data_IF_425571540215
#
_entry.id   IF_425571540215
#
_cell.length_a   1.000
_cell.length_b   1.000
_cell.length_c   1.000
_cell.angle_alpha   90.00
_cell.angle_beta   90.00
_cell.angle_gamma   90.00
#
_symmetry.space_group_name_H-M   'P 1'
#
loop_
_entity.id
_entity.type
_entity.pdbx_description
1 polymer ?
#
# COMPACT_ATOMS: atom_id res chain seq x y z
N UNK A 1 10.35 -4.92 -15.23
CA UNK A 1 9.78 -5.75 -14.17
C UNK A 1 10.93 -6.03 -12.98
N UNK A 2 10.57 -6.89 -12.31
CA UNK A 2 11.47 -6.87 -11.20
C UNK A 2 11.37 -8.35 -10.54
N UNK A 3 12.21 -9.29 -10.78
CA UNK A 3 11.93 -11.01 -10.27
C UNK A 3 12.48 -11.18 -9.12
N UNK A 4 12.37 -11.47 -7.93
CA UNK A 4 12.75 -11.26 -6.60
C UNK A 4 12.51 -12.96 -5.96
N UNK A 5 13.28 -13.47 -5.74
CA UNK A 5 13.37 -14.67 -5.20
C UNK A 5 12.90 -14.51 -3.30
N UNK A 6 12.32 -15.67 -3.28
CA UNK A 6 11.42 -15.48 -2.01
C UNK A 6 12.42 -15.02 -0.46
N UNK A 7 13.48 -15.51 -0.78
CA UNK A 7 14.35 -15.35 0.50
C UNK A 7 15.08 -13.96 0.42
N UNK A 8 15.03 -13.21 -0.93
CA UNK A 8 15.48 -11.61 -1.15
C UNK A 8 14.65 -10.94 -0.40
N UNK A 9 13.32 -10.92 -0.07
CA UNK A 9 12.47 -10.25 -0.18
C UNK A 9 12.48 -9.73 1.47
N UNK A 10 12.86 -8.47 2.22
CA UNK A 10 13.38 -8.04 3.38
C UNK A 10 12.18 -7.84 4.32
N UNK A 11 10.99 -7.97 3.43
CA UNK A 11 9.96 -7.83 4.24
C UNK A 11 8.95 -9.05 4.97
N UNK A 12 8.61 -9.29 6.12
CA UNK A 12 7.78 -10.46 7.01
C UNK A 12 6.47 -9.47 7.21
N UNK A 13 5.71 -10.58 7.63
CA UNK A 13 4.20 -10.01 8.02
C UNK A 13 4.43 -9.28 9.43
N UNK A 14 5.45 -10.04 10.29
CA UNK A 14 5.91 -9.61 11.50
C UNK A 14 6.43 -8.10 11.33
N UNK A 15 6.63 -7.17 9.92
CA UNK A 15 7.18 -5.61 10.47
C UNK A 15 5.84 -5.13 9.55
N UNK A 16 4.73 -5.78 9.49
CA UNK A 16 3.18 -5.26 9.10
C UNK A 16 2.64 -5.26 10.63
N UNK A 17 2.69 -3.99 11.46
CA UNK A 17 1.35 -3.83 12.34
C UNK A 17 -0.01 -3.57 12.07
N UNK A 18 -1.00 -4.21 12.65
CA UNK A 18 -2.76 -3.96 12.42
C UNK A 18 -3.19 -4.52 11.40
N UNK A 19 -2.53 -5.29 10.95
CA UNK A 19 -3.35 -6.09 9.66
C UNK A 19 -3.71 -7.69 9.77
N UNK A 20 -3.85 -8.05 11.11
CA UNK A 20 -3.50 -9.07 11.79
C UNK A 20 -4.76 -10.42 10.57
N UNK A 21 -5.83 -9.59 11.26
CA UNK A 21 -7.39 -10.30 10.35
C UNK A 21 -7.13 -10.63 9.17
N UNK A 22 -6.77 -9.32 8.16
CA UNK A 22 -6.31 -9.80 6.36
C UNK A 22 -5.23 -10.55 6.10
N UNK A 23 -4.31 -10.75 7.40
CA UNK A 23 -3.24 -11.10 6.80
C UNK A 23 -3.44 -13.03 6.93
N UNK A 24 -4.07 -13.33 8.36
CA UNK A 24 -4.61 -14.65 8.26
C UNK A 24 -5.74 -15.47 7.03
N UNK A 25 -6.89 -14.32 6.72
CA UNK A 25 -7.37 -14.25 5.86
C UNK A 25 -6.40 -14.70 4.25
N UNK A 26 -5.49 -14.10 4.46
CA UNK A 26 -4.68 -14.13 2.77
C UNK A 26 -3.83 -15.33 3.23
N UNK A 27 -3.65 -16.51 4.10
CA UNK A 27 -2.76 -17.30 4.62
C UNK A 27 -3.47 -18.19 4.38
N UNK A 28 -4.99 -18.53 4.82
CA UNK A 28 -5.93 -19.14 4.66
C UNK A 28 -6.14 -19.19 3.00
N UNK A 29 -6.70 -18.05 2.79
CA UNK A 29 -7.42 -17.73 1.06
C UNK A 29 -6.31 -18.20 0.00
N UNK A 30 -4.76 -17.75 0.35
CA UNK A 30 -3.85 -17.78 -1.22
C UNK A 30 -2.65 -18.28 -0.62
N UNK A 31 -1.95 -18.47 1.04
CA UNK A 31 -0.56 -19.13 0.88
C UNK A 31 -0.96 -20.87 1.34
N UNK A 32 -2.04 -21.08 1.61
CA UNK A 32 -1.93 -22.51 1.94
C UNK A 32 -2.30 -23.11 0.61
N UNK A 33 -3.32 -22.85 -0.08
CA UNK A 33 -3.63 -23.83 -1.65
C UNK A 33 -2.47 -23.15 -2.51
N UNK A 34 -1.40 -22.32 -2.24
CA UNK A 34 -0.49 -22.09 -3.32
C UNK A 34 1.00 -23.08 -2.46
N UNK A 35 0.88 -23.32 -1.36
CA UNK A 35 2.14 -24.00 -0.89
C UNK A 35 1.44 -25.56 -0.69
N UNK A 36 -0.13 -26.22 -0.43
CA UNK A 36 -0.17 -27.10 0.07
C UNK A 36 -1.60 -27.76 -0.78
N UNK A 37 -0.89 -27.62 -2.08
CA UNK A 37 -2.61 -27.76 -2.90
C UNK A 37 -2.82 -29.23 -3.21
N UNK A 38 -2.34 -30.26 -2.92
CA UNK A 38 -2.68 -31.30 -2.27
C UNK A 38 -3.17 -31.72 -1.43
N UNK A 39 -3.78 -30.95 -0.35
CA UNK A 39 -4.60 -30.88 0.62
C UNK A 39 -6.12 -30.42 0.54
N UNK A 40 -5.84 -29.26 -1.05
CA UNK A 40 -7.16 -28.78 -1.15
C UNK A 40 -7.33 -29.33 -2.69
N UNK A 41 -7.08 -29.83 -3.33
CA UNK A 41 -7.22 -30.44 -4.79
C UNK A 41 -7.72 -31.70 -4.25
N UNK A 42 -7.24 -32.46 -3.20
CA UNK A 42 -7.17 -33.84 -3.29
C UNK A 42 -8.71 -34.13 -2.64
N UNK A 43 -9.02 -33.00 -1.72
CA UNK A 43 -10.37 -33.00 -1.41
C UNK A 43 -11.78 -32.74 -2.18
N UNK A 44 -11.57 -31.37 -2.51
CA UNK A 44 -12.57 -31.06 -3.42
C UNK A 44 -12.25 -30.15 -5.17
N UNK A 45 -12.41 -30.38 -6.01
CA UNK A 45 -12.05 -29.16 -7.49
C UNK A 45 -12.25 -28.19 -7.26
N UNK A 46 -13.60 -27.61 -6.26
CA UNK A 46 -13.50 -25.91 -5.84
C UNK A 46 -12.49 -25.49 -4.76
N UNK A 47 -11.63 -26.51 -4.25
CA UNK A 47 -10.68 -25.75 -3.78
C UNK A 47 -9.03 -25.52 -4.22
N UNK A 48 -9.49 -24.41 -4.84
CA UNK A 48 -7.97 -24.02 -5.96
C UNK A 48 -7.24 -22.61 -5.50
N UNK A 49 -5.96 -22.61 -5.65
CA UNK A 49 -5.66 -21.13 -5.34
C UNK A 49 -6.43 -20.55 -6.17
N UNK A 50 -6.62 -19.22 -5.59
CA UNK A 50 -7.13 -17.68 -5.93
C UNK A 50 -6.59 -17.61 -7.60
N UNK A 51 -6.79 -17.14 -8.65
CA UNK A 51 -5.78 -16.92 -9.66
C UNK A 51 -6.07 -15.58 -9.62
N UNK A 52 -6.52 -14.80 -8.53
CA UNK A 52 -6.66 -13.12 -8.50
C UNK A 52 -7.11 -12.61 -7.73
N UNK A 53 -6.18 -12.06 -6.55
CA UNK A 53 -6.36 -10.80 -5.43
C UNK A 53 -6.36 -9.60 -5.63
N UNK A 54 -6.95 -8.87 -4.60
CA UNK A 54 -7.23 -7.46 -4.72
C UNK A 54 -6.78 -6.80 -3.40
N UNK A 55 -5.68 -6.26 -3.13
CA UNK A 55 -5.88 -5.47 -2.42
C UNK A 55 -6.10 -4.12 -2.94
N UNK A 56 -7.30 -3.19 -1.77
CA UNK A 56 -7.74 -2.01 -2.17
C UNK A 56 -7.87 -1.06 -0.70
N UNK A 57 -7.80 0.09 -1.14
CA UNK A 57 -8.40 1.05 -0.12
C UNK A 57 -7.24 2.52 0.16
N UNK A 58 -6.96 3.86 0.91
CA UNK A 58 -6.11 4.27 1.11
C UNK A 58 -4.68 4.56 0.63
N UNK A 59 -4.30 5.21 -0.06
CA UNK A 59 -2.72 5.36 0.10
C UNK A 59 -1.86 5.15 1.23
N UNK A 60 -0.78 4.23 1.61
CA UNK A 60 0.11 4.43 2.38
C UNK A 60 -0.10 3.68 3.69
N UNK A 61 -1.51 2.94 3.49
CA UNK A 61 -1.88 1.43 4.29
C UNK A 61 -1.28 0.31 4.08
N UNK A 62 -0.01 0.26 3.62
CA UNK A 62 0.92 -0.83 3.72
C UNK A 62 0.48 -2.02 2.53
N UNK A 63 -0.65 -1.86 1.82
CA UNK A 63 -0.93 -2.67 0.26
C UNK A 63 0.48 -3.24 -0.01
N UNK A 64 1.86 -2.57 -0.51
CA UNK A 64 2.70 -2.91 -1.08
C UNK A 64 3.61 -3.75 -0.08
N UNK A 65 3.47 -3.50 0.97
CA UNK A 65 4.13 -4.08 2.28
C UNK A 65 3.50 -5.72 2.11
N UNK A 66 2.32 -5.45 2.16
CA UNK A 66 1.46 -7.16 2.40
C UNK A 66 1.50 -7.83 1.38
N UNK A 67 1.41 -7.47 0.20
CA UNK A 67 2.21 -8.09 -1.36
C UNK A 67 3.94 -8.75 -0.99
N UNK A 68 4.48 -8.18 -0.81
CA UNK A 68 5.59 -8.43 -0.35
C UNK A 68 5.94 -9.75 0.48
N UNK A 69 5.13 -9.47 1.70
CA UNK A 69 5.64 -10.36 2.90
C UNK A 69 4.48 -11.57 2.79
N UNK A 70 3.51 -11.62 1.59
CA UNK A 70 2.39 -12.59 1.77
C UNK A 70 3.60 -13.77 0.18
N UNK A 71 4.49 -12.96 -0.50
CA UNK A 71 5.28 -13.41 -1.25
C UNK A 71 6.51 -14.27 -0.63
N UNK A 72 6.77 -13.85 0.09
CA UNK A 72 8.09 -14.28 1.02
C UNK A 72 7.20 -15.39 2.25
N UNK A 73 6.47 -14.98 2.75
CA UNK A 73 5.53 -16.52 3.59
C UNK A 73 4.97 -18.07 2.91
N UNK A 74 4.92 -17.42 1.52
CA UNK A 74 4.01 -18.36 0.62
C UNK A 74 5.72 -19.18 0.01
N UNK A 75 6.76 -19.14 -0.03
CA UNK A 75 7.29 -19.41 -1.01
C UNK A 75 7.52 -19.41 -2.45
N UNK A 76 6.87 -18.21 -2.99
CA UNK A 76 6.35 -18.17 -4.02
C UNK A 76 7.59 -16.76 -4.26
N UNK A 77 7.75 -17.24 -5.89
CA UNK A 77 8.71 -16.29 -6.05
C UNK A 77 8.06 -15.18 -6.70
N UNK A 78 8.55 -13.85 -6.34
CA UNK A 78 7.70 -12.63 -6.39
C UNK A 78 8.03 -11.87 -7.71
N UNK A 79 7.08 -11.56 -9.04
CA UNK A 79 7.13 -11.06 -9.97
C UNK A 79 6.56 -9.32 -9.65
N UNK A 80 7.15 -8.74 -9.84
CA UNK A 80 7.27 -7.16 -9.48
C UNK A 80 6.43 -6.45 -11.25
N UNK A 81 5.52 -5.95 -11.47
CA UNK A 81 5.11 -5.41 -12.76
C UNK A 81 4.97 -3.98 -12.69
N UNK A 82 5.90 -3.29 -12.98
CA UNK A 82 5.21 -1.67 -12.54
C UNK A 82 4.84 -1.27 -13.91
N UNK A 83 3.53 -0.56 -13.84
CA UNK A 83 2.86 -0.29 -15.33
C UNK A 83 3.83 0.91 -16.28
N UNK A 84 4.50 1.16 -15.32
CA UNK A 84 5.74 2.20 -16.20
C UNK A 84 6.06 1.24 -17.52
N UNK A 85 6.32 -0.13 -17.19
CA UNK A 85 7.01 -0.52 -17.66
C UNK A 85 6.30 -1.60 -18.77
N UNK A 86 5.26 -1.62 -18.86
CA UNK A 86 3.87 -1.74 -19.94
C UNK A 86 3.51 -0.23 -21.01
N UNK A 87 3.42 0.81 -20.33
CA UNK A 87 3.30 2.17 -20.83
C UNK A 87 4.37 3.38 -21.69
N UNK A 88 5.68 2.76 -21.42
CA UNK A 88 6.97 3.44 -21.77
C UNK A 88 7.42 3.43 -22.89
N UNK A 89 7.52 1.85 -23.65
CA UNK A 89 7.53 1.75 -25.00
C UNK A 89 7.00 1.00 -26.17
N UNK A 90 6.95 1.78 -27.27
CA UNK A 90 6.66 1.14 -28.52
C UNK A 90 5.31 0.03 -29.03
N UNK A 91 4.80 0.56 -29.10
CA UNK A 91 3.20 0.03 -30.25
C UNK A 91 2.93 -1.99 -30.47
N UNK A 92 4.61 -2.35 -30.29
CA UNK A 92 4.42 -3.95 -30.51
C UNK A 92 4.92 -4.64 -29.38
N UNK A 93 6.05 -3.78 -28.64
CA UNK A 93 6.55 -4.93 -27.61
C UNK A 93 5.55 -5.00 -26.12
N UNK A 94 4.64 -3.67 -26.23
CA UNK A 94 3.70 -4.29 -24.70
C UNK A 94 3.56 -5.74 -24.30
N UNK A 95 2.60 -5.51 -25.69
CA UNK A 95 1.95 -7.58 -25.66
C UNK A 95 3.36 -8.26 -25.52
N UNK A 96 4.34 -8.61 -26.12
CA UNK A 96 5.13 -9.73 -25.81
C UNK A 96 5.70 -8.91 -24.47
N UNK A 97 5.87 -7.88 -24.20
CA UNK A 97 6.80 -7.74 -22.40
C UNK A 97 5.13 -8.65 -21.57
N UNK A 98 4.01 -8.48 -21.81
CA UNK A 98 2.55 -9.41 -20.92
C UNK A 98 3.16 -10.60 -21.64
N UNK A 99 2.94 -11.03 -22.20
CA UNK A 99 3.21 -12.29 -22.88
C UNK A 99 4.47 -13.42 -21.78
N UNK A 100 5.72 -12.47 -22.22
CA UNK A 100 7.04 -12.95 -21.13
C UNK A 100 6.58 -13.09 -19.74
N UNK A 101 6.17 -12.03 -19.42
CA UNK A 101 5.33 -11.53 -18.02
C UNK A 101 4.72 -13.48 -17.32
N UNK A 102 3.56 -13.57 -18.31
CA UNK A 102 2.83 -14.75 -17.87
C UNK A 102 3.95 -16.09 -18.43
N UNK A 103 4.94 -16.12 -19.31
CA UNK A 103 5.89 -17.35 -19.54
C UNK A 103 6.92 -17.56 -18.83
N UNK A 104 7.18 -16.22 -17.45
CA UNK A 104 8.63 -16.59 -16.64
C UNK A 104 7.32 -16.82 -15.53
N UNK A 105 6.15 -16.52 -15.36
CA UNK A 105 5.51 -16.80 -13.73
C UNK A 105 5.09 -18.37 -13.91
N UNK A 106 4.60 -19.45 -15.80
CA UNK A 106 4.61 -20.21 -15.54
C UNK A 106 6.01 -21.46 -15.22
N UNK A 107 7.32 -20.74 -15.52
CA UNK A 107 8.34 -21.35 -15.67
C UNK A 107 8.64 -21.13 -13.77
N UNK A 108 8.09 -19.85 -13.06
CA UNK A 108 9.04 -20.24 -11.74
C UNK A 108 7.90 -20.14 -10.70
N UNK A 109 6.79 -20.96 -10.91
CA UNK A 109 5.98 -21.81 -10.11
C UNK A 109 6.36 -22.27 -9.03
N UNK A 110 6.18 -21.96 -7.58
CA UNK A 110 4.66 -20.99 -7.65
C UNK A 110 5.44 -19.60 -7.69
N UNK A 111 4.19 -19.22 -8.14
CA UNK A 111 4.70 -17.58 -8.33
C UNK A 111 3.78 -16.18 -8.01
N UNK A 112 3.81 -15.63 -7.86
CA UNK A 112 3.30 -14.37 -7.28
C UNK A 112 3.10 -13.25 -8.27
N UNK A 113 2.41 -12.76 -9.01
CA UNK A 113 2.42 -11.57 -10.48
C UNK A 113 1.91 -10.35 -9.59
N UNK A 114 2.72 -9.68 -9.12
CA UNK A 114 2.33 -8.40 -8.43
C UNK A 114 2.45 -7.45 -9.33
N UNK A 115 0.95 -6.40 -9.32
CA UNK A 115 0.86 -5.22 -9.96
C UNK A 115 0.36 -4.05 -9.13
N UNK A 116 1.09 -3.03 -8.56
CA UNK A 116 0.84 -1.92 -8.17
C UNK A 116 0.45 -1.11 -9.18
N UNK A 117 -0.95 0.06 -8.52
CA UNK A 117 -1.74 0.29 -9.35
C UNK A 117 -2.38 -0.33 -10.39
N UNK A 118 -3.07 -0.90 -10.08
CA UNK A 118 -3.44 -1.77 -11.30
C UNK A 118 -4.78 -0.83 -11.98
N UNK A 119 -5.65 -0.20 -11.52
CA UNK A 119 -6.57 0.59 -12.13
C UNK A 119 -5.67 1.54 -13.34
N UNK A 120 -4.56 1.77 -12.88
CA UNK A 120 -3.68 2.93 -14.25
C UNK A 120 -3.71 2.05 -15.53
N UNK A 121 -3.54 1.07 -15.62
CA UNK A 121 -3.55 -0.14 -16.92
C UNK A 121 -4.88 -0.72 -16.94
N UNK A 122 -5.56 -1.19 -16.21
CA UNK A 122 -6.66 -2.25 -16.09
C UNK A 122 -7.35 -1.36 -15.56
N UNK A 123 -8.01 -0.41 -15.59
CA UNK A 123 -9.10 0.87 -15.74
C UNK A 123 -10.19 0.46 -16.54
N UNK A 124 -11.13 1.34 -16.15
CA UNK A 124 -12.43 1.48 -17.11
C UNK A 124 -11.93 2.00 -18.19
N UNK A 125 -11.84 2.22 -19.43
CA UNK A 125 -11.87 2.85 -20.69
C UNK A 125 -12.12 4.01 -20.21
N UNK A 126 -10.99 5.17 -20.75
CA UNK A 126 -11.95 6.80 -20.79
C UNK A 126 -12.22 7.16 -22.10
N UNK A 127 -12.59 7.94 -22.54
CA UNK A 127 -12.84 8.69 -23.67
C UNK A 127 -11.74 9.21 -23.95
N UNK A 128 -11.18 8.63 -25.13
CA UNK A 128 -9.40 9.52 -25.66
C UNK A 128 -8.63 8.24 -25.07
N UNK A 129 -8.91 6.85 -24.74
CA UNK A 129 -7.49 6.51 -24.22
C UNK A 129 -7.05 6.08 -25.65
N UNK A 130 -6.01 5.58 -25.78
CA UNK A 130 -5.08 5.22 -27.05
C UNK A 130 -5.37 4.07 -27.01
N UNK A 131 -5.74 3.00 -28.85
CA UNK A 131 -5.80 1.84 -28.95
C UNK A 131 -5.08 0.70 -28.11
N UNK A 132 -3.43 1.17 -28.18
CA UNK A 132 -2.86 0.62 -27.58
C UNK A 132 -2.71 -0.32 -25.94
N UNK A 133 -3.36 0.80 -24.98
CA UNK A 133 -3.73 0.56 -24.20
C UNK A 133 -5.10 -0.76 -23.49
N UNK A 134 -5.91 -0.52 -24.54
CA UNK A 134 -6.71 -1.56 -25.23
C UNK A 134 -6.34 -2.95 -25.50
N UNK A 135 -5.23 -2.82 -26.28
CA UNK A 135 -4.43 -4.17 -26.47
C UNK A 135 -3.52 -4.63 -25.41
N UNK A 136 -2.88 -3.61 -24.67
CA UNK A 136 -2.05 -4.67 -23.75
C UNK A 136 -3.19 -5.47 -22.92
N UNK A 137 -4.50 -4.34 -22.49
CA UNK A 137 -5.77 -4.87 -21.26
C UNK A 137 -6.16 -6.24 -22.38
N UNK A 138 -6.30 -6.67 -23.19
CA UNK A 138 -6.77 -7.84 -23.72
C UNK A 138 -5.78 -8.48 -23.80
N UNK A 139 -4.45 -8.49 -24.12
CA UNK A 139 -3.45 -9.67 -23.85
C UNK A 139 -3.10 -10.08 -22.44
N UNK A 140 -3.58 -9.03 -21.78
CA UNK A 140 -2.88 -9.17 -20.44
C UNK A 140 -4.61 -10.06 -19.85
N UNK A 141 -5.77 -9.91 -20.37
CA UNK A 141 -6.61 -10.69 -20.00
C UNK A 141 -6.83 -11.84 -20.74
N UNK A 142 -6.14 -12.21 -22.25
CA UNK A 142 -6.31 -13.36 -22.88
C UNK A 142 -5.08 -14.21 -21.73
N UNK A 143 -3.78 -14.06 -21.35
CA UNK A 143 -2.91 -14.86 -21.07
C UNK A 143 -2.97 -15.00 -19.50
N UNK A 144 -4.24 -14.21 -18.92
CA UNK A 144 -4.91 -14.89 -17.38
C UNK A 144 -5.44 -15.64 -17.28
N UNK A 145 -6.53 -15.71 -18.64
CA UNK A 145 -7.58 -16.77 -18.76
C UNK A 145 -7.17 -18.31 -19.37
N UNK A 146 -6.00 -17.81 -19.78
CA UNK A 146 -4.94 -19.03 -20.07
C UNK A 146 -4.23 -20.04 -18.94
N UNK A 147 -4.04 -19.02 -17.11
CA UNK A 147 -3.74 -19.91 -16.30
C UNK A 147 -5.01 -20.86 -15.52
N UNK A 148 -6.35 -19.91 -15.88
CA UNK A 148 -7.59 -20.64 -14.87
C UNK A 148 -7.50 -21.83 -16.62
N UNK A 149 -7.78 -21.96 -17.75
CA UNK A 149 -7.91 -22.94 -18.55
C UNK A 149 -6.95 -24.43 -18.25
N UNK A 150 -5.84 -23.82 -18.13
CA UNK A 150 -4.54 -25.01 -17.89
C UNK A 150 -4.99 -25.78 -16.69
N UNK A 151 -6.00 -25.70 -16.03
CA UNK A 151 -6.16 -26.62 -14.57
C UNK A 151 -6.93 -28.16 -15.58
N UNK A 152 -7.56 -27.68 -16.68
CA UNK A 152 -8.62 -29.24 -16.84
C UNK A 152 -7.62 -30.18 -17.52
N UNK A 153 -6.38 -29.78 -17.31
CA UNK A 153 -5.71 -30.86 -17.94
C UNK A 153 -4.54 -31.53 -17.00
N UNK A 154 -5.05 -31.37 -15.47
CA UNK A 154 -4.70 -31.81 -14.55
C UNK A 154 -3.07 -31.46 -13.97
N UNK A 155 -2.43 -30.52 -14.55
CA UNK A 155 -1.86 -29.57 -14.05
C UNK A 155 -2.19 -28.01 -12.85
N UNK A 156 -2.15 -28.45 -11.20
CA UNK A 156 -2.82 -27.53 -10.50
C UNK A 156 -1.69 -26.23 -10.82
N UNK A 157 -1.54 -24.94 -11.82
CA UNK A 157 -1.13 -24.01 -11.98
C UNK A 157 -1.07 -23.01 -10.25
N UNK A 158 -0.13 -23.00 -10.10
CA UNK A 158 0.65 -22.11 -8.39
C UNK A 158 1.35 -20.99 -9.19
N UNK A 159 0.05 -19.73 -9.32
CA UNK A 159 0.48 -18.68 -10.03
C UNK A 159 -0.73 -18.04 -9.75
N UNK A 160 -0.56 -16.56 -8.72
CA UNK A 160 -1.59 -15.72 -8.34
C UNK A 160 -1.33 -14.84 -8.96
N UNK A 161 -1.99 -13.74 -9.00
CA UNK A 161 -1.92 -12.10 -9.73
C UNK A 161 -2.28 -11.34 -8.49
N UNK A 162 -2.01 -10.49 -7.85
CA UNK A 162 -2.36 -9.71 -6.88
C UNK A 162 -2.19 -8.09 -7.30
N UNK A 163 -3.24 -7.87 -6.95
CA UNK A 163 -3.62 -6.16 -7.57
C UNK A 163 -3.40 -5.48 -6.46
N UNK A 164 -2.48 -4.24 -6.53
CA UNK A 164 -3.06 -3.13 -5.76
C UNK A 164 -3.79 -2.04 -6.43
N UNK A 165 -4.72 -1.29 -5.74
CA UNK A 165 -5.34 0.14 -5.83
C UNK A 165 -5.45 0.76 -4.68
N UNK A 166 -5.40 2.29 -5.12
CA UNK A 166 -6.27 3.32 -4.41
C UNK A 166 -7.73 3.32 -4.99
N UNK A 167 -8.08 2.55 -5.97
CA UNK A 167 -9.45 3.16 -6.41
C UNK A 167 -9.87 1.98 -6.78
N UNK A 168 -10.87 1.19 -6.27
CA UNK A 168 -11.37 -0.07 -6.58
C UNK A 168 -12.66 0.33 -7.63
N UNK A 169 -13.43 1.76 -7.54
CA UNK A 169 -14.39 1.93 -8.39
C UNK A 169 -13.83 2.42 -10.29
N UNK A 170 -12.39 2.69 -10.43
CA UNK A 170 -11.45 3.01 -11.37
C UNK A 170 -11.34 1.27 -12.14
N UNK A 171 -11.29 -0.09 -12.00
CA UNK A 171 -11.07 -1.19 -12.29
C UNK A 171 -12.32 -1.17 -13.57
N UNK A 172 -11.66 -2.30 -14.32
CA UNK A 172 -12.68 -3.05 -15.24
C UNK A 172 -13.40 -4.21 -14.39
N UNK A 173 -15.00 -4.14 -14.37
CA UNK A 173 -15.32 -5.13 -14.42
C UNK A 173 -14.99 -6.34 -14.42
N UNK A 174 -14.52 -6.10 -15.75
CA UNK A 174 -14.15 -8.03 -16.13
C UNK A 174 -13.05 -8.15 -15.25
N UNK A 175 -11.76 -7.88 -15.03
CA UNK A 175 -10.74 -7.68 -14.32
C UNK A 175 -11.65 -7.50 -12.69
N UNK A 176 -12.03 -7.25 -12.49
CA UNK A 176 -13.18 -7.21 -10.83
C UNK A 176 -13.38 -9.06 -10.69
N UNK A 177 -13.78 -9.36 -11.66
CA UNK A 177 -14.51 -10.79 -11.87
C UNK A 177 -13.24 -11.95 -11.97
N UNK A 178 -12.21 -12.17 -12.36
CA UNK A 178 -10.80 -12.72 -11.96
C UNK A 178 -10.16 -12.57 -10.96
N UNK A 179 -10.44 -11.52 -9.74
CA UNK A 179 -10.26 -11.18 -8.42
C UNK A 179 -11.24 -11.93 -7.86
N UNK A 180 -11.38 -12.62 -7.32
CA UNK A 180 -12.69 -13.39 -6.61
C UNK A 180 -12.14 -13.21 -5.06
N UNK A 181 -11.22 -12.51 -4.93
CA UNK A 181 -10.61 -12.41 -3.37
C UNK A 181 -10.00 -11.10 -3.62
N UNK A 182 -10.93 -10.11 -2.50
CA UNK A 182 -10.94 -8.61 -2.38
C UNK A 182 -10.26 -8.16 -1.31
N UNK A 183 -9.17 -8.28 -0.55
CA UNK A 183 -9.28 -7.11 0.73
C UNK A 183 -8.98 -5.71 0.97
N UNK A 184 -10.17 -5.39 1.43
CA UNK A 184 -10.07 -4.05 2.34
C UNK A 184 -9.03 -3.48 3.17
N UNK A 185 -7.98 -2.77 2.81
CA UNK A 185 -6.95 -1.96 3.53
C UNK A 185 -7.12 -1.00 3.83
N UNK A 186 -7.88 -0.52 5.30
CA UNK A 186 -8.11 0.55 5.47
C UNK A 186 -7.47 1.33 6.34
N UNK A 187 -7.72 2.68 6.85
CA UNK A 187 -6.86 2.92 7.46
C UNK A 187 -6.92 2.99 9.01
N UNK A 188 -5.47 2.92 9.83
CA UNK A 188 -5.41 2.21 10.70
C UNK A 188 -6.29 2.25 11.83
N UNK A 189 -6.80 1.45 12.49
CA UNK A 189 -7.86 1.93 13.61
C UNK A 189 -6.80 2.69 15.51
N UNK A 190 -6.85 2.79 16.37
CA UNK A 190 -6.30 2.99 17.34
C UNK A 190 -5.62 1.66 17.72
N UNK A 191 -5.60 1.25 17.84
CA UNK A 191 -5.08 -0.53 18.32
C UNK A 191 -3.84 -0.82 17.11
N UNK A 192 -4.29 -0.87 16.11
CA UNK A 192 -3.06 -0.86 14.78
C UNK A 192 -2.28 0.44 15.22
N UNK A 193 -2.37 1.54 14.77
CA UNK A 193 -1.77 2.69 14.84
C UNK A 193 -0.52 2.63 16.42
N UNK A 194 -1.20 1.84 17.26
CA UNK A 194 -0.45 1.94 18.41
C UNK A 194 0.89 0.56 18.26
N UNK A 195 0.26 -0.61 16.98
CA UNK A 195 1.43 -1.34 16.36
C UNK A 195 2.23 -0.49 15.72
N UNK A 196 1.93 -0.05 14.85
CA UNK A 196 2.55 0.56 13.69
C UNK A 196 3.73 1.54 14.85
N UNK A 197 3.36 2.25 15.60
CA UNK A 197 4.41 3.13 16.92
C UNK A 197 5.25 1.99 17.22
N UNK A 198 5.26 1.16 17.90
CA UNK A 198 5.89 0.48 18.60
C UNK A 198 6.53 -0.63 17.57
N UNK A 199 6.19 -0.69 16.52
CA UNK A 199 6.78 -1.51 15.35
C UNK A 199 8.38 -0.46 14.79
N UNK A 200 7.73 1.02 14.46
CA UNK A 200 8.88 1.59 14.06
C UNK A 200 9.43 2.30 15.09
N UNK A 201 9.16 2.77 16.05
CA UNK A 201 10.28 2.87 16.77
C UNK A 201 10.84 2.08 17.78
N UNK A 202 10.74 0.44 17.47
CA UNK A 202 11.49 -0.49 18.18
C UNK A 202 12.93 -0.25 18.32
N UNK A 203 13.84 0.41 17.72
CA UNK A 203 15.25 0.47 17.69
C UNK A 203 15.62 1.56 17.79
N UNK A 204 14.29 2.76 18.42
CA UNK A 204 14.62 3.93 18.33
C UNK A 204 14.90 4.40 19.80
N UNK A 205 16.07 4.89 20.05
CA UNK A 205 16.24 5.41 21.65
C UNK A 205 14.97 6.38 22.14
N UNK A 206 14.29 5.97 23.58
CA UNK A 206 13.37 6.48 23.96
C UNK A 206 13.61 7.31 25.22
N UNK A 207 12.92 8.41 25.72
CA UNK A 207 13.17 9.06 26.91
C UNK A 207 12.75 8.45 28.25
N UNK A 208 12.97 7.78 28.84
CA UNK A 208 12.06 6.62 30.15
C UNK A 208 12.37 7.57 31.02
N UNK A 209 12.52 9.00 30.90
CA UNK A 209 12.13 10.47 32.29
C UNK A 209 10.70 10.42 32.70
N UNK A 210 10.59 10.33 33.64
CA UNK A 210 9.03 10.87 34.42
C UNK A 210 9.08 12.42 34.66
N UNK A 211 8.07 13.33 33.98
CA UNK A 211 8.14 14.56 34.57
C UNK A 211 7.75 14.63 35.92
N UNK A 212 8.10 15.85 36.40
CA UNK A 212 8.05 16.36 38.35
C UNK A 212 6.05 15.78 38.67
N UNK A 213 5.37 16.18 37.25
CA UNK A 213 3.95 15.24 37.55
C UNK A 213 3.63 13.72 37.39
N UNK A 214 4.52 13.35 37.44
CA UNK A 214 4.61 11.79 37.41
C UNK A 214 4.21 11.31 36.17
N UNK A 215 4.03 12.63 34.82
CA UNK A 215 4.25 11.73 33.59
C UNK A 215 5.33 11.35 32.54
N UNK A 216 5.06 10.04 31.95
CA UNK A 216 6.23 9.57 31.31
C UNK A 216 6.18 10.92 29.82
N UNK A 217 8.01 11.64 29.70
CA UNK A 217 8.68 12.28 28.54
C UNK A 217 7.75 11.71 27.40
N UNK A 218 7.54 10.50 27.45
CA UNK A 218 7.43 9.54 26.28
C UNK A 218 6.45 9.37 26.38
N UNK A 219 4.94 9.44 26.08
CA UNK A 219 3.54 8.84 25.67
C UNK A 219 3.05 8.36 24.15
N UNK A 220 2.87 7.38 24.28
CA UNK A 220 2.48 6.50 23.16
C UNK A 220 1.14 6.27 22.65
N UNK A 221 0.41 6.38 24.07
CA UNK A 221 -1.27 6.81 24.24
C UNK A 221 -1.53 8.14 23.66
N UNK A 222 -0.52 9.31 24.07
CA UNK A 222 -0.64 10.63 23.37
C UNK A 222 -1.02 10.12 21.89
N UNK A 223 0.22 9.93 21.52
CA UNK A 223 0.91 9.42 20.37
C UNK A 223 -0.58 8.98 18.92
N UNK A 224 -0.84 7.88 19.70
CA UNK A 224 -2.00 7.54 19.26
C UNK A 224 -3.20 7.71 18.87
N UNK A 225 -3.51 8.79 20.35
CA UNK A 225 -5.52 9.65 20.58
C UNK A 225 -4.78 10.53 18.76
N UNK A 226 -3.56 11.39 18.81
CA UNK A 226 -3.51 12.36 17.59
C UNK A 226 -3.24 12.22 16.39
N UNK A 227 -3.14 11.01 16.41
CA UNK A 227 -2.54 10.22 14.94
C UNK A 227 -3.71 10.06 14.32
N UNK A 228 -5.31 10.20 15.09
CA UNK A 228 -6.35 9.72 14.52
C UNK A 228 -6.35 10.00 12.85
N UNK A 229 -7.06 9.10 12.01
CA UNK A 229 -6.59 9.29 10.22
C UNK A 229 -5.60 9.14 10.01
N UNK A 230 -4.36 9.28 10.44
CA UNK A 230 -3.06 8.85 9.61
C UNK A 230 -3.14 7.55 9.33
N UNK A 231 -2.28 7.58 7.85
CA UNK A 231 -2.05 6.24 7.43
C UNK A 231 -0.77 5.63 8.12
N UNK A 232 -0.58 4.37 7.94
CA UNK A 232 0.88 3.63 8.39
C UNK A 232 2.24 4.41 7.98
N UNK A 233 2.01 4.67 6.27
CA UNK A 233 3.36 6.01 6.09
C UNK A 233 3.11 7.31 6.92
N UNK A 234 2.03 8.14 7.07
CA UNK A 234 2.20 9.09 7.69
C UNK A 234 2.88 8.82 9.07
N UNK A 235 2.80 7.89 9.81
CA UNK A 235 3.08 7.25 10.92
C UNK A 235 4.25 7.32 11.14
N UNK A 236 4.66 6.47 10.09
CA UNK A 236 6.10 6.33 9.92
C UNK A 236 7.21 7.62 9.62
N UNK A 237 6.48 8.40 8.58
CA UNK A 237 7.19 9.51 8.37
C UNK A 237 6.90 10.61 9.46
N UNK A 238 6.18 10.69 10.66
CA UNK A 238 6.29 11.54 11.74
C UNK A 238 7.17 11.08 12.50
N UNK A 239 7.34 9.43 12.83
CA UNK A 239 8.15 9.28 13.68
C UNK A 239 9.55 9.08 13.26
N UNK A 240 10.11 9.39 11.81
CA UNK A 240 11.10 9.77 10.95
C UNK A 240 12.08 11.33 11.87
N UNK A 241 10.41 12.21 11.74
CA UNK A 241 10.86 13.39 11.78
C UNK A 241 10.78 14.36 12.96
N UNK A 242 10.44 13.39 13.81
CA UNK A 242 10.33 13.57 15.08
C UNK A 242 11.88 13.09 15.65
N UNK A 243 12.36 11.93 15.29
CA UNK A 243 13.57 10.89 15.82
C UNK A 243 14.79 12.20 15.22
N UNK A 244 14.47 12.93 14.20
CA UNK A 244 15.52 13.86 13.66
C UNK A 244 15.86 15.39 14.74
N UNK A 245 14.60 15.50 15.27
CA UNK A 245 14.61 16.44 16.41
C UNK A 245 16.02 16.90 17.61
N UNK A 246 16.20 15.40 18.25
CA UNK A 246 16.84 15.32 19.07
C UNK A 246 18.39 15.67 18.57
N UNK A 247 18.93 14.73 17.14
CA UNK A 247 19.65 14.83 16.64
C UNK A 247 20.22 16.23 16.33
N UNK A 248 19.38 17.11 15.71
CA UNK A 248 19.43 18.92 15.18
C UNK A 248 19.78 19.18 16.17
N UNK A 249 18.83 19.67 17.47
CA UNK A 249 19.59 19.94 18.73
C UNK A 249 20.64 19.71 19.24
N UNK A 250 21.18 18.49 19.26
CA UNK A 250 22.88 18.06 19.82
C UNK A 250 23.58 18.86 18.91
N UNK A 251 23.68 18.81 17.24
CA UNK A 251 24.16 19.56 16.26
C UNK A 251 24.68 20.81 16.74
N UNK A 252 22.84 21.39 16.98
CA UNK A 252 22.95 22.87 17.18
C UNK A 252 23.75 23.60 18.54
N UNK A 253 23.72 22.67 19.29
CA UNK A 253 24.38 22.80 20.27
C UNK A 253 26.27 22.51 20.69
N UNK A 254 26.54 21.92 19.50
CA UNK A 254 27.74 21.52 19.36
C UNK A 254 28.41 22.99 18.38
N UNK A 255 27.90 23.63 17.17
CA UNK A 255 28.38 24.49 16.82
C UNK A 255 28.01 25.86 17.81
N UNK A 256 27.70 25.89 18.84
CA UNK A 256 27.70 26.99 19.54
C UNK A 256 28.33 27.26 20.57
N UNK A 257 28.93 25.67 20.87
CA UNK A 257 30.23 25.31 21.25
C UNK A 257 31.69 25.69 20.73
N UNK A 258 31.79 25.73 19.47
CA UNK A 258 33.01 25.83 18.52
C UNK A 258 33.77 24.52 18.86
N UNK A 259 32.88 23.32 19.28
CA UNK A 259 33.38 22.10 19.14
C UNK A 259 33.39 21.14 17.65
N UNK A 260 34.38 20.55 17.57
CA UNK A 260 34.56 19.95 16.35
C UNK A 260 33.49 18.90 16.06
N UNK A 261 33.13 18.67 15.18
CA UNK A 261 31.86 17.84 14.62
C UNK A 261 32.65 16.06 14.83
N UNK A 262 33.88 16.01 14.53
CA UNK A 262 34.47 14.87 13.84
C UNK A 262 34.72 13.54 15.46
N UNK A 263 33.84 14.20 16.26
CA UNK A 263 33.86 13.35 17.46
C UNK A 263 32.29 13.30 18.27
N UNK A 264 31.54 12.96 17.25
CA UNK A 264 29.56 13.36 17.83
C UNK A 264 30.01 11.58 17.99
N UNK A 265 29.29 11.05 19.15
CA UNK A 265 28.76 9.98 19.72
C UNK A 265 27.25 9.63 19.83
N UNK A 266 26.79 8.64 18.88
CA UNK A 266 25.28 8.25 19.11
C UNK A 266 24.77 8.76 20.58
N UNK A 267 25.66 7.98 20.83
CA UNK A 267 25.23 8.06 23.21
C UNK A 267 24.93 9.10 23.69
N UNK A 268 25.67 10.57 23.06
CA UNK A 268 25.21 12.07 23.61
C UNK A 268 24.31 12.61 23.02
N UNK A 269 23.17 11.84 21.80
CA UNK A 269 21.97 12.25 21.38
C UNK A 269 21.23 12.06 22.93
N UNK A 270 20.08 12.91 23.42
CA UNK A 270 18.92 12.80 24.44
C UNK A 270 18.04 11.70 23.74
N UNK A 271 17.10 10.87 24.53
CA UNK A 271 16.33 9.64 23.93
C UNK A 271 14.57 10.28 23.33
N UNK A 272 14.20 10.02 22.54
CA UNK A 272 12.74 10.86 21.53
C UNK A 272 12.06 11.20 22.56
N UNK A 273 11.29 12.22 22.81
CA UNK A 273 9.96 13.03 23.70
C UNK A 273 8.46 12.71 22.72
N UNK A 274 8.10 12.81 23.60
CA UNK A 274 6.25 12.89 22.82
C UNK A 274 6.34 14.55 22.74
N UNK A 275 6.76 15.46 23.13
CA UNK A 275 7.09 16.74 22.06
C UNK A 275 8.08 16.82 21.21
N UNK A 276 8.53 16.12 20.37
CA UNK A 276 9.53 15.58 19.33
C UNK A 276 8.72 15.40 18.21
N UNK A 277 6.95 15.43 18.19
CA UNK A 277 6.00 14.50 17.30
C UNK A 277 5.27 16.58 16.65
N UNK A 278 5.32 17.39 18.02
CA UNK A 278 4.35 18.32 17.93
C UNK A 278 5.00 19.47 17.33
N UNK A 279 6.05 20.12 17.69
CA UNK A 279 7.37 20.70 16.89
C UNK A 279 6.85 21.14 15.19
N UNK A 280 7.16 22.75 15.09
CA UNK A 280 7.02 23.20 13.53
C UNK A 280 7.90 22.04 12.56
N UNK A 281 8.82 21.15 13.22
CA UNK A 281 9.36 20.57 12.47
C UNK A 281 9.20 19.17 12.33
N UNK A 282 7.88 18.56 13.70
CA UNK A 282 7.36 17.65 14.07
C UNK A 282 6.43 17.19 13.15
N UNK A 283 6.32 15.70 12.07
CA UNK A 283 5.65 15.23 11.38
C UNK A 283 3.88 15.29 11.73
N UNK A 284 3.76 15.26 12.62
CA UNK A 284 1.93 15.08 13.41
C UNK A 284 1.32 16.83 12.83
N UNK A 285 2.02 17.93 13.06
CA UNK A 285 1.50 19.24 12.97
C UNK A 285 1.53 19.31 11.54
N UNK A 286 2.36 19.05 10.70
CA UNK A 286 2.56 19.44 9.33
C UNK A 286 1.54 18.05 8.41
N UNK A 287 1.33 17.28 8.58
CA UNK A 287 0.02 16.51 8.52
C UNK A 287 -1.35 17.06 8.94
N UNK A 288 -1.57 17.21 9.60
CA UNK A 288 -3.34 17.85 9.99
C UNK A 288 -3.13 19.18 9.38
N UNK A 289 -1.97 20.40 9.02
CA UNK A 289 -2.40 21.55 8.49
C UNK A 289 -2.55 21.19 7.09
N UNK A 290 -2.02 19.73 6.47
CA UNK A 290 -2.62 19.73 5.13
C UNK A 290 -3.68 18.92 4.94
N UNK A 291 -4.33 17.96 5.80
CA UNK A 291 -5.84 17.59 5.56
C UNK A 291 -6.18 18.42 5.86
N UNK A 292 -6.60 19.42 6.77
CA UNK A 292 -7.26 20.92 6.97
C UNK A 292 -7.64 21.44 5.73
N UNK A 293 -6.69 21.73 5.23
CA UNK A 293 -6.42 22.77 3.91
C UNK A 293 -6.91 21.45 1.97
N UNK A 294 -6.77 20.37 2.56
CA UNK A 294 -8.01 19.50 1.40
C UNK A 294 -8.94 19.38 2.18
N UNK A 295 -9.66 18.74 2.88
CA UNK A 295 -10.87 19.17 3.52
C UNK A 295 -11.66 20.63 3.10
N UNK A 296 -10.65 21.74 3.52
CA UNK A 296 -11.40 23.05 2.80
C UNK A 296 -11.16 23.22 1.19
N UNK A 297 -10.48 22.75 0.77
CA UNK A 297 -10.91 22.85 -0.65
C UNK A 297 -11.38 21.97 -1.45
N UNK A 298 -12.09 20.34 -1.25
CA UNK A 298 -12.77 20.03 -1.10
C UNK A 298 -14.68 20.41 -0.60
N UNK A 299 -14.63 20.91 -0.02
CA UNK A 299 -15.83 21.72 0.47
C UNK A 299 -16.22 23.38 -0.10
N UNK A 300 -14.45 24.13 -1.01
CA UNK A 300 -15.22 24.89 -1.11
C UNK A 300 -15.51 24.77 -3.15
N UNK A 301 -14.93 23.36 -3.45
CA UNK A 301 -15.26 22.91 -4.88
C UNK A 301 -17.04 22.13 -4.91
N UNK A 302 -17.38 21.93 -3.55
CA UNK A 302 -19.08 21.46 -3.24
C UNK A 302 -19.43 22.70 -3.46
N UNK A 303 -19.29 23.50 -2.76
CA UNK A 303 -20.02 25.19 -3.06
C UNK A 303 -19.88 25.58 -4.01
N UNK A 304 -19.18 25.51 -5.03
CA UNK A 304 -18.79 26.58 -6.37
C UNK A 304 -19.92 25.70 -7.15
N UNK A 305 -19.88 24.43 -7.54
CA UNK A 305 -20.68 23.47 -7.84
C UNK A 305 -22.45 23.60 -7.42
N UNK A 306 -22.49 23.86 -5.90
CA UNK A 306 -24.01 24.13 -5.84
C UNK A 306 -24.17 25.77 -5.86
N UNK A 307 -23.66 26.90 -6.16
CA UNK A 307 -23.66 28.14 -6.33
C UNK A 307 -24.54 28.00 -7.93
N UNK A 308 -23.54 26.84 -8.92
CA UNK A 308 -23.88 27.31 -10.23
C UNK A 308 -24.67 26.97 -10.70
N UNK A 309 -25.61 25.55 -10.36
CA UNK A 309 -26.56 24.81 -10.47
C UNK A 309 -27.84 25.67 -9.88
N UNK A 310 -27.94 26.82 -9.65
CA UNK A 310 -29.29 27.58 -8.80
C UNK A 310 -29.82 28.75 -9.95
N UNK A 311 -29.01 28.82 -10.84
CA UNK A 311 -29.31 30.26 -11.88
C UNK A 311 -29.67 29.84 -12.92
N UNK A 312 -30.65 28.42 -13.60
CA UNK A 312 -31.57 28.62 -14.62
C UNK A 312 -33.03 28.40 -13.92
N UNK A 313 -34.00 29.33 -13.06
CA UNK A 313 -34.97 29.11 -13.40
C UNK A 313 -36.08 29.92 -14.33
N UNK A 314 -36.78 29.32 -15.41
CA UNK A 314 -37.32 29.26 -16.41
C UNK A 314 -38.24 30.55 -16.88
N UNK A 315 -38.27 31.36 -17.64
CA UNK A 315 -39.39 32.07 -18.01
C UNK A 315 -40.44 31.02 -19.00
N UNK A 316 -41.51 30.93 -18.25
CA UNK A 316 -42.71 30.15 -19.10
C UNK A 316 -43.48 31.78 -19.85
N UNK A 317 -43.22 31.52 -21.05
CA UNK A 317 -43.99 32.60 -21.62
C UNK A 317 -45.18 31.98 -21.99
N UNK A 318 -46.26 32.54 -21.58
CA UNK A 318 -48.17 32.55 -21.68
C UNK A 318 -48.17 32.94 -23.54
N UNK A 319 -48.53 31.71 -24.34
CA UNK A 319 -49.41 32.38 -25.53
C UNK A 319 -49.99 31.49 -25.35
N UNK A 320 -51.67 32.21 -25.97
CA UNK A 320 -52.86 31.63 -26.39
C UNK A 320 -53.20 30.81 -27.15
#
# INVERSE_FOLDING_TARGET
MEVVSPGEIPVTFEDIGGLDEIIEELREGVIYPLTLPHLYSGHSSLLTAPSGVLLYGPPGCGKTMLAKALARESGACFINLHISTLTEKWYGDSNKLVAAVFSIARKLQPTIVFIDEIDAVLGQRRSGEHEASGMVKAEFMTQWDGLTSATTDGGNQRICILGATNRIQDIDEAILRRMPKKFPVSLPNASQRRQIFDLTLKDTRIDATVCSDGRPVFDISALVRVSAGMSGSDIKEACRDAAMVPVREHIKALKQSGRNMRGIRAENVRGLQTEDFFGRRGGIHQLQQQDLKKTTRSRDEVHEVASAGSGSTEQVDDFD
#
